data_IF_122036153748
#
_entry.id   IF_122036153748
#
_cell.length_a   1.000
_cell.length_b   1.000
_cell.length_c   1.000
_cell.angle_alpha   90.00
_cell.angle_beta   90.00
_cell.angle_gamma   90.00
#
_symmetry.space_group_name_H-M   'P 1'
#
loop_
_entity.id
_entity.type
_entity.pdbx_description
1 polymer ?
#
# COMPACT_ATOMS: atom_id res chain seq x y z
N UNK A 1 10.15 17.04 -19.79
CA UNK A 1 8.37 16.91 -19.25
C UNK A 1 8.20 16.79 -17.82
N UNK A 2 7.31 17.49 -17.60
CA UNK A 2 6.50 17.64 -16.01
C UNK A 2 6.26 16.43 -15.69
N UNK A 3 5.36 15.65 -16.56
CA UNK A 3 4.65 14.52 -16.18
C UNK A 3 5.80 13.51 -15.73
N UNK A 4 6.71 13.33 -16.05
CA UNK A 4 8.08 12.50 -16.34
C UNK A 4 8.55 12.76 -14.82
N UNK A 5 8.42 14.20 -14.08
CA UNK A 5 9.37 14.70 -12.55
C UNK A 5 8.67 14.27 -11.64
N UNK A 6 6.88 13.81 -11.90
CA UNK A 6 5.72 13.16 -10.93
C UNK A 6 5.68 11.65 -11.16
N UNK A 7 6.71 10.99 -11.50
CA UNK A 7 6.20 9.94 -11.69
C UNK A 7 7.22 9.31 -11.39
N UNK A 8 7.23 8.52 -10.17
CA UNK A 8 8.89 7.75 -9.08
C UNK A 8 8.41 6.46 -10.10
N UNK A 9 7.91 6.18 -11.12
CA UNK A 9 7.48 4.58 -11.39
C UNK A 9 7.19 3.47 -9.93
N UNK A 10 7.41 2.23 -10.31
CA UNK A 10 6.60 1.32 -9.44
C UNK A 10 6.71 1.51 -7.57
N UNK A 11 6.14 1.91 -6.67
CA UNK A 11 6.18 1.79 -5.29
C UNK A 11 6.00 1.01 -4.80
N UNK A 12 6.83 1.15 -3.24
CA UNK A 12 6.80 -0.40 -2.52
C UNK A 12 5.13 -0.43 -2.16
N UNK A 13 4.27 0.33 -2.24
CA UNK A 13 2.86 -0.63 -1.70
C UNK A 13 2.32 -1.09 -2.85
N UNK A 14 2.88 -0.99 -4.93
CA UNK A 14 2.48 -2.32 -5.30
C UNK A 14 3.25 -3.60 -5.01
N UNK A 15 4.63 -3.67 -4.56
CA UNK A 15 5.29 -4.91 -4.22
C UNK A 15 4.57 -5.12 -2.87
N UNK A 16 4.34 -4.19 -1.96
CA UNK A 16 3.10 -5.22 -0.81
C UNK A 16 1.68 -5.62 -1.24
N UNK A 17 0.94 -4.79 -2.08
CA UNK A 17 -0.02 -5.45 -2.46
C UNK A 17 -0.11 -6.49 -3.35
N UNK A 18 0.66 -7.16 -3.97
CA UNK A 18 1.30 -8.02 -5.07
C UNK A 18 1.63 -9.17 -3.63
N UNK A 19 2.50 -8.89 -2.86
CA UNK A 19 2.62 -10.16 -1.81
C UNK A 19 1.30 -10.44 -1.23
N UNK A 20 0.39 -9.40 -0.84
CA UNK A 20 -0.72 -9.70 0.09
C UNK A 20 -2.04 -9.79 -1.10
N UNK A 21 -1.66 -10.22 -1.86
CA UNK A 21 -2.91 -10.69 -3.31
C UNK A 21 -3.24 -9.54 -3.14
N UNK A 22 -3.74 -8.50 -3.31
CA UNK A 22 -4.85 -7.89 -3.34
C UNK A 22 -4.42 -7.02 -4.34
N UNK A 23 -6.14 -6.63 -5.11
CA UNK A 23 -5.90 -5.91 -6.47
C UNK A 23 -6.37 -4.78 -5.95
N UNK A 24 -6.84 -3.66 -6.76
CA UNK A 24 -7.03 -2.51 -6.76
C UNK A 24 -8.57 -2.03 -6.18
N UNK A 25 -9.51 -2.97 -6.67
CA UNK A 25 -10.44 -3.17 -6.21
C UNK A 25 -10.36 -3.49 -4.54
N UNK A 26 -9.71 -4.51 -3.81
CA UNK A 26 -9.46 -4.57 -2.57
C UNK A 26 -9.82 -3.30 -1.67
N UNK A 27 -8.70 -2.39 -2.27
CA UNK A 27 -8.91 -1.47 -1.52
C UNK A 27 -10.11 -0.35 -1.84
N UNK A 28 -10.72 -0.35 -3.08
CA UNK A 28 -11.40 0.47 -2.91
C UNK A 28 -12.77 0.05 -2.33
N UNK A 29 -13.24 -1.11 -2.53
CA UNK A 29 -14.36 -1.70 -1.66
C UNK A 29 -13.99 -1.65 -0.09
N UNK A 30 -13.04 -1.65 0.30
CA UNK A 30 -13.01 -1.11 2.03
C UNK A 30 -12.31 0.31 2.11
N UNK A 31 -12.94 1.12 1.46
CA UNK A 31 -12.58 2.82 1.44
C UNK A 31 -13.88 2.86 2.10
N UNK A 32 -13.63 3.61 3.14
CA UNK A 32 -14.67 4.50 3.26
C UNK A 32 -14.83 5.93 3.05
N UNK A 33 -13.75 5.86 1.84
CA UNK A 33 -12.88 7.73 1.94
C UNK A 33 -13.55 7.54 0.37
N UNK A 34 -14.04 7.06 0.07
CA UNK A 34 -14.73 7.29 -1.55
C UNK A 34 -13.10 7.11 -2.57
N UNK A 35 -12.26 6.48 -2.27
CA UNK A 35 -11.21 5.80 -3.06
C UNK A 35 -11.77 5.14 -4.43
N UNK A 36 -11.16 5.45 -5.25
CA UNK A 36 -11.12 4.98 -6.50
C UNK A 36 -9.60 4.32 -7.54
N UNK A 37 -11.04 3.11 -7.79
CA UNK A 37 -9.28 2.26 -8.80
C UNK A 37 -8.72 3.42 -9.33
N UNK A 38 -8.84 4.35 -10.22
CA UNK A 38 -7.75 4.93 -10.35
C UNK A 38 -6.91 5.94 -9.82
N UNK A 39 -7.25 6.17 -8.13
CA UNK A 39 -6.54 6.40 -7.14
C UNK A 39 -5.41 5.58 -6.97
N UNK A 40 -5.81 4.15 -6.98
CA UNK A 40 -4.69 3.20 -6.24
C UNK A 40 -4.46 2.66 -7.31
N UNK A 41 -4.51 3.00 -8.87
CA UNK A 41 -3.61 2.67 -9.88
C UNK A 41 -2.62 3.98 -9.87
N UNK A 42 -2.63 4.69 -9.57
CA UNK A 42 -1.81 5.90 -9.56
C UNK A 42 -0.79 5.79 -8.59
N UNK A 43 -1.33 5.36 -7.35
CA UNK A 43 -0.69 5.44 -6.32
C UNK A 43 0.60 3.94 -6.54
N UNK A 44 -0.14 3.06 -6.88
CA UNK A 44 0.99 1.94 -7.35
C UNK A 44 2.09 2.26 -8.32
N UNK A 45 1.62 2.90 -9.21
CA UNK A 45 2.88 3.40 -10.46
C UNK A 45 3.29 4.25 -10.31
N UNK A 46 3.58 4.96 -9.23
CA UNK A 46 4.54 5.86 -8.75
C UNK A 46 4.48 7.50 -9.12
N UNK A 47 2.92 7.42 -9.33
CA UNK A 47 2.37 8.73 -9.90
C UNK A 47 2.50 9.62 -8.53
N UNK A 48 3.23 11.24 -8.79
CA UNK A 48 3.04 11.81 -6.89
C UNK A 48 1.99 11.77 -6.80
N UNK A 49 1.50 11.60 -5.58
CA UNK A 49 0.59 11.74 -4.82
C UNK A 49 0.50 12.85 -3.73
N UNK A 50 -0.63 13.80 -3.34
CA UNK A 50 -0.02 14.85 -1.83
C UNK A 50 -0.20 13.73 -1.13
N UNK A 51 -0.26 14.43 0.22
CA UNK A 51 -0.09 13.43 1.74
C UNK A 51 -0.95 12.75 2.26
N UNK A 52 -2.01 13.93 2.18
CA UNK A 52 -3.51 13.23 2.34
C UNK A 52 -4.15 11.91 1.11
N UNK A 53 -3.33 12.26 0.02
CA UNK A 53 -3.86 10.89 -0.71
C UNK A 53 -3.46 10.06 -0.24
N UNK A 54 -1.62 9.99 -0.25
CA UNK A 54 -0.90 9.10 0.22
C UNK A 54 -1.40 8.30 1.84
N UNK A 55 -1.70 8.97 2.49
CA UNK A 55 -2.87 8.59 3.98
C UNK A 55 -4.16 7.59 3.51
N UNK A 56 -4.69 8.11 2.48
CA UNK A 56 -5.74 7.65 2.17
C UNK A 56 -6.11 6.30 1.84
N UNK A 57 -4.64 5.75 0.88
CA UNK A 57 -4.77 4.93 0.17
C UNK A 57 -3.92 3.90 1.25
N UNK A 58 -3.05 4.52 2.19
CA UNK A 58 -2.20 3.62 3.45
C UNK A 58 -3.14 2.87 4.05
N UNK A 59 -4.29 3.89 4.63
CA UNK A 59 -5.72 3.50 5.58
C UNK A 59 -6.40 2.21 4.79
N UNK A 60 -6.83 2.30 3.46
CA UNK A 60 -7.60 1.52 2.70
C UNK A 60 -6.75 0.26 2.68
N UNK A 61 -5.24 0.62 2.23
CA UNK A 61 -4.51 -0.79 2.21
C UNK A 61 -4.88 -1.62 3.71
N UNK A 62 -4.21 -0.88 4.37
CA UNK A 62 -4.26 -1.74 5.73
C UNK A 62 -5.70 -2.10 6.48
N UNK A 63 -6.73 -1.71 6.30
CA UNK A 63 -8.17 -1.93 5.99
C UNK A 63 -8.21 -3.47 5.75
N UNK A 64 -8.21 -3.88 4.28
CA UNK A 64 -8.14 -4.41 3.07
C UNK A 64 -7.08 -5.81 3.86
N UNK A 65 -6.19 -5.20 4.10
CA UNK A 65 -5.40 -6.73 5.17
C UNK A 65 -6.14 -7.04 6.17
N UNK A 66 -6.37 -6.27 7.02
CA UNK A 66 -6.80 -6.60 8.16
C UNK A 66 -7.86 -7.64 8.08
N UNK A 67 -8.82 -7.58 7.10
CA UNK A 67 -9.70 -8.43 6.67
C UNK A 67 -9.76 -9.89 6.57
N UNK A 68 -8.46 -9.75 5.95
CA UNK A 68 -7.85 -11.04 5.71
C UNK A 68 -7.37 -12.02 6.34
N UNK A 69 -6.98 -11.39 7.92
CA UNK A 69 -6.20 -12.15 8.55
C UNK A 69 -7.11 -12.79 9.67
N UNK A 70 -6.71 -13.67 10.11
CA UNK A 70 -7.36 -14.01 11.06
C UNK A 70 -6.71 -13.64 12.55
N UNK A 71 -7.34 -14.08 13.88
CA UNK A 71 -7.58 -13.61 14.80
C UNK A 71 -6.32 -13.38 15.08
N UNK A 72 -5.82 -14.28 15.34
CA UNK A 72 -4.32 -14.75 16.38
C UNK A 72 -3.60 -13.68 15.40
N UNK A 73 -3.49 -13.83 14.03
CA UNK A 73 -2.46 -13.32 13.33
C UNK A 73 -2.74 -11.48 13.07
N UNK A 74 -3.99 -10.71 13.52
CA UNK A 74 -4.39 -9.53 13.79
C UNK A 74 -3.53 -8.88 15.05
N UNK A 75 -3.30 -9.79 16.18
CA UNK A 75 -2.63 -9.64 17.21
C UNK A 75 -1.48 -9.32 17.02
N UNK A 76 -0.75 -9.80 15.74
CA UNK A 76 0.54 -9.21 15.40
C UNK A 76 0.82 -8.31 14.24
N UNK A 77 -0.03 -7.80 13.79
CA UNK A 77 -0.01 -6.97 12.76
C UNK A 77 0.22 -5.73 12.59
N UNK A 78 1.64 -5.20 12.13
CA UNK A 78 1.29 -3.73 12.05
C UNK A 78 1.58 -3.15 10.90
N UNK A 79 0.77 -1.81 11.25
CA UNK A 79 -0.29 -0.99 10.05
C UNK A 79 1.11 -0.16 9.40
N UNK A 80 1.00 -0.36 8.09
CA UNK A 80 1.82 0.67 7.04
C UNK A 80 1.63 1.74 7.05
N UNK A 81 2.56 2.67 6.97
CA UNK A 81 2.34 4.10 6.75
C UNK A 81 2.65 4.12 5.49
N UNK A 82 2.14 5.67 5.31
CA UNK A 82 2.40 6.60 4.32
C UNK A 82 4.11 6.54 3.31
N UNK A 83 4.83 6.85 4.52
CA UNK A 83 5.96 6.87 4.60
C UNK A 83 6.65 5.69 4.24
N UNK A 84 6.10 4.37 4.48
CA UNK A 84 6.81 3.22 4.27
C UNK A 84 6.33 2.86 2.90
N UNK A 85 5.14 3.01 1.94
CA UNK A 85 4.88 2.39 0.98
C UNK A 85 5.59 3.63 -0.61
N UNK A 86 5.74 4.94 0.00
CA UNK A 86 6.03 6.01 -1.38
C UNK A 86 7.43 6.07 -1.01
N UNK A 87 8.47 6.20 -2.00
CA UNK A 87 9.53 6.32 -2.46
C UNK A 87 9.76 8.05 -1.99
N UNK A 88 9.03 9.14 -2.56
CA UNK A 88 9.35 10.68 -2.55
C UNK A 88 8.24 10.96 -1.17
N UNK A 89 8.12 10.00 -0.18
CA UNK A 89 7.07 10.58 0.98
C UNK A 89 8.32 10.90 1.79
N UNK A 90 8.05 11.93 2.73
CA UNK A 90 9.19 12.40 3.81
C UNK A 90 9.26 11.08 4.83
N UNK A 91 10.44 10.73 5.21
CA UNK A 91 11.30 10.12 6.15
C UNK A 91 11.27 8.58 5.23
N UNK A 92 11.00 8.02 4.00
CA UNK A 92 11.12 6.79 3.12
C UNK A 92 12.41 6.46 3.30
N UNK A 93 12.37 5.03 3.98
CA UNK A 93 13.60 4.66 4.34
C UNK A 93 13.82 3.15 3.18
N UNK A 94 14.55 3.37 2.12
CA UNK A 94 14.68 2.33 1.23
C UNK A 94 15.15 1.30 2.00
N UNK A 95 16.03 1.04 2.97
CA UNK A 95 16.27 -0.25 3.91
C UNK A 95 15.30 -0.66 4.57
N UNK A 96 14.17 -0.10 4.92
CA UNK A 96 13.18 -0.91 5.74
C UNK A 96 12.61 -1.97 5.24
N UNK A 97 12.37 -2.44 5.83
CA UNK A 97 11.94 -3.92 6.11
C UNK A 97 10.63 -4.38 6.45
N UNK A 98 9.60 -5.05 5.63
CA UNK A 98 8.63 -5.57 6.12
C UNK A 98 7.65 -6.24 7.34
N UNK A 99 7.45 -5.45 8.63
CA UNK A 99 7.70 -5.78 9.67
C UNK A 99 6.35 -7.03 9.79
N UNK A 100 5.31 -7.28 8.47
CA UNK A 100 4.41 -8.10 8.16
C UNK A 100 5.00 -9.56 7.73
N UNK A 101 6.35 -9.79 7.37
CA UNK A 101 6.48 -10.37 6.43
C UNK A 101 6.17 -11.91 6.90
N UNK A 102 6.40 -12.60 7.77
CA UNK A 102 5.60 -13.63 8.85
C UNK A 102 4.23 -13.90 8.01
N UNK A 103 3.14 -12.94 8.46
CA UNK A 103 2.06 -12.78 7.72
C UNK A 103 1.57 -13.08 6.70
N UNK A 104 2.62 -12.76 5.38
CA UNK A 104 2.39 -12.37 4.67
C UNK A 104 1.58 -13.92 3.85
N UNK A 105 0.82 -13.82 3.18
CA UNK A 105 0.27 -15.56 2.29
C UNK A 105 1.75 -15.72 1.99
N UNK A 106 1.89 -17.27 2.48
CA UNK A 106 3.41 -18.03 1.31
C UNK A 106 2.94 -18.55 0.02
N UNK A 107 3.90 -18.01 -1.02
CA UNK A 107 3.63 -18.75 -2.12
C UNK A 107 3.40 -20.15 -2.43
N UNK A 108 2.63 -21.24 -2.92
CA UNK A 108 3.28 -22.54 -3.12
C UNK A 108 3.58 -22.73 -4.46
N UNK A 109 4.98 -23.45 -3.99
CA UNK A 109 5.41 -24.15 -5.27
C UNK A 109 4.76 -25.37 -6.36
#
# INVERSE_FOLDING_TARGET
MEENERNHGPQRIDAIMLAWRLENHDLVTVSIEQLTHKQVQKARQGRQLTLKMMQKVARALNVAIWERLEEEQRELYYEYIHRDLFSYAKGYDPEWQDPNSALIPQQQA
#
